data_IF_673759058087
#
_entry.id   IF_673759058087
#
_cell.length_a   1.000
_cell.length_b   1.000
_cell.length_c   1.000
_cell.angle_alpha   90.00
_cell.angle_beta   90.00
_cell.angle_gamma   90.00
#
_symmetry.space_group_name_H-M   'P 1'
#
loop_
_entity.id
_entity.type
_entity.pdbx_description
1 polymer ?
#
# COMPACT_ATOMS: atom_id res chain seq x y z
N UNK A 1 12.86 -1.31 -5.23
CA UNK A 1 13.47 -2.21 -5.15
C UNK A 1 12.56 -2.76 -3.79
N UNK A 2 12.42 -1.91 -2.63
CA UNK A 2 12.00 -2.47 -1.44
C UNK A 2 10.76 -1.92 -1.07
N UNK A 3 9.92 -1.26 -1.87
CA UNK A 3 9.00 -1.03 -1.50
C UNK A 3 7.19 -1.94 -2.21
N UNK A 4 8.29 -2.69 -3.09
CA UNK A 4 7.12 -3.94 -3.51
C UNK A 4 6.97 -4.57 -2.46
N UNK A 5 8.02 -5.51 -1.39
CA UNK A 5 7.92 -6.55 -0.76
C UNK A 5 6.95 -6.54 0.31
N UNK A 6 6.66 -4.76 0.63
CA UNK A 6 5.81 -4.88 1.70
C UNK A 6 4.77 -5.09 1.85
N UNK A 7 3.82 -4.36 0.70
CA UNK A 7 2.59 -4.64 0.34
C UNK A 7 2.62 -6.61 0.12
N UNK A 8 2.75 -7.38 -0.12
CA UNK A 8 3.44 -8.62 -0.53
C UNK A 8 2.76 -9.46 0.57
N UNK A 9 3.50 -9.04 1.81
CA UNK A 9 3.78 -9.44 3.41
C UNK A 9 2.34 -9.18 3.82
N UNK A 10 1.94 -7.76 4.04
CA UNK A 10 0.67 -7.54 4.99
C UNK A 10 -0.76 -8.34 3.14
N UNK A 11 -0.38 -8.35 2.03
CA UNK A 11 -1.32 -9.14 1.57
C UNK A 11 -1.79 -10.31 2.23
N UNK A 12 -0.32 -11.42 2.27
CA UNK A 12 -0.50 -12.66 2.94
C UNK A 12 -1.54 -12.74 4.59
N UNK A 13 -1.55 -11.74 4.76
CA UNK A 13 -2.10 -11.95 6.25
C UNK A 13 -3.69 -11.35 6.32
N UNK A 14 -4.11 -11.32 4.73
CA UNK A 14 -5.45 -10.29 4.40
C UNK A 14 -6.33 -11.23 4.13
N UNK A 15 -5.85 -12.44 3.60
CA UNK A 15 -6.73 -13.51 2.68
C UNK A 15 -7.70 -14.23 3.95
N UNK A 16 -8.90 -13.38 3.68
CA UNK A 16 -9.80 -14.15 4.96
C UNK A 16 -10.91 -15.25 4.45
N UNK A 17 -10.67 -16.32 4.52
CA UNK A 17 -11.29 -17.41 4.33
C UNK A 17 -12.14 -17.53 5.34
N UNK A 18 -11.94 -16.46 6.42
CA UNK A 18 -12.27 -15.98 7.71
C UNK A 18 -13.66 -16.33 7.78
N UNK A 19 -14.73 -17.15 7.24
CA UNK A 19 -16.11 -17.40 7.21
C UNK A 19 -16.56 -18.46 8.23
N UNK A 20 -15.61 -18.95 9.15
CA UNK A 20 -15.13 -20.47 9.83
C UNK A 20 -15.27 -19.49 11.55
N UNK A 21 -16.15 -19.62 12.22
CA UNK A 21 -15.84 -18.75 13.54
C UNK A 21 -15.21 -19.90 14.27
N UNK A 22 -15.30 -20.90 14.15
CA UNK A 22 -14.24 -21.86 14.62
C UNK A 22 -12.94 -22.04 14.64
N UNK A 23 -12.01 -21.77 13.29
CA UNK A 23 -11.23 -21.45 12.77
C UNK A 23 -10.56 -20.01 13.46
N UNK A 24 -11.19 -19.30 13.16
CA UNK A 24 -10.70 -18.04 13.90
C UNK A 24 -10.41 -17.43 15.05
N UNK A 25 -11.55 -18.23 16.01
CA UNK A 25 -11.14 -18.32 17.12
C UNK A 25 -9.90 -19.10 17.33
N UNK A 26 -10.00 -20.13 17.22
CA UNK A 26 -8.51 -21.27 16.90
C UNK A 26 -7.56 -20.46 17.02
N UNK A 27 -7.19 -19.88 16.14
CA UNK A 27 -5.82 -18.66 15.65
C UNK A 27 -5.88 -17.44 16.71
N UNK A 28 -6.53 -16.48 17.30
CA UNK A 28 -6.84 -16.04 18.10
C UNK A 28 -6.15 -16.56 19.47
N UNK A 29 -7.10 -17.73 19.59
CA UNK A 29 -6.39 -18.50 20.89
C UNK A 29 -4.48 -19.34 20.74
N UNK A 30 -4.55 -19.24 19.60
CA UNK A 30 -2.53 -19.54 18.94
C UNK A 30 -2.00 -18.26 19.47
N UNK A 31 -2.59 -16.99 18.84
CA UNK A 31 -1.77 -16.03 19.03
C UNK A 31 -1.85 -15.22 20.55
N UNK A 32 -2.90 -15.51 21.15
CA UNK A 32 -2.70 -15.57 22.37
C UNK A 32 -2.00 -15.86 23.51
N UNK A 33 -2.46 -17.23 23.24
CA UNK A 33 -1.06 -17.99 23.91
C UNK A 33 0.13 -18.03 23.51
N UNK A 34 0.77 -17.84 22.38
CA UNK A 34 1.97 -17.17 21.63
C UNK A 34 2.31 -16.10 22.92
N UNK A 35 1.94 -14.80 22.75
CA UNK A 35 2.14 -13.48 23.29
C UNK A 35 2.05 -13.66 24.76
N UNK A 36 1.28 -14.66 25.52
CA UNK A 36 1.40 -14.84 27.15
C UNK A 36 2.33 -15.79 27.39
N UNK A 37 3.34 -16.75 26.50
CA UNK A 37 3.66 -18.08 27.04
C UNK A 37 5.02 -17.63 26.68
N UNK A 38 5.51 -17.13 25.10
CA UNK A 38 6.12 -17.48 24.40
C UNK A 38 7.40 -16.16 23.64
N UNK A 39 7.04 -14.82 24.32
CA UNK A 39 7.42 -13.70 24.54
C UNK A 39 8.50 -13.22 25.25
N UNK A 40 9.63 -13.22 24.78
CA UNK A 40 10.57 -12.98 25.58
C UNK A 40 10.51 -11.70 26.80
N UNK A 41 9.92 -10.63 26.37
CA UNK A 41 9.07 -9.82 27.47
C UNK A 41 7.48 -10.46 28.14
N UNK A 42 7.06 -10.45 29.08
CA UNK A 42 5.78 -11.09 29.54
C UNK A 42 4.97 -9.73 28.45
N UNK A 43 4.25 -9.99 27.67
CA UNK A 43 2.91 -8.84 26.98
C UNK A 43 2.12 -8.43 27.48
N UNK A 44 2.04 -7.75 28.82
CA UNK A 44 0.38 -7.50 29.05
C UNK A 44 -0.77 -7.16 27.98
N UNK A 45 -1.97 -7.73 28.16
CA UNK A 45 -2.81 -7.38 26.86
C UNK A 45 -3.97 -6.19 27.47
N UNK A 46 -3.69 -5.08 27.59
CA UNK A 46 -4.34 -4.08 28.11
C UNK A 46 -4.24 -2.65 26.99
N UNK A 47 -4.94 -1.64 27.30
CA UNK A 47 -4.92 -0.52 26.31
C UNK A 47 -3.78 -0.19 26.01
N UNK A 48 -2.74 -0.12 26.17
CA UNK A 48 -1.02 0.23 25.83
C UNK A 48 -0.89 -0.94 24.37
N UNK A 49 -1.51 -1.73 25.02
CA UNK A 49 -0.84 -3.13 24.09
C UNK A 49 -1.73 -3.15 22.60
N UNK A 50 -3.21 -2.61 23.16
CA UNK A 50 -4.08 -2.32 21.61
C UNK A 50 -4.10 -1.08 20.65
N UNK A 51 -3.66 0.06 21.62
CA UNK A 51 -2.67 1.29 21.25
C UNK A 51 -1.42 0.52 20.18
N UNK A 52 -0.63 -0.18 20.74
CA UNK A 52 0.34 -0.48 19.83
C UNK A 52 0.13 -1.11 19.03
N UNK A 53 -0.66 -2.51 18.57
CA UNK A 53 -1.66 -3.03 17.85
C UNK A 53 -2.11 -2.53 16.69
N UNK A 54 -3.20 -1.77 17.29
CA UNK A 54 -3.67 -0.49 16.37
C UNK A 54 -2.77 0.24 14.99
N UNK A 55 -1.61 1.20 15.59
CA UNK A 55 -0.88 1.45 15.24
C UNK A 55 0.10 0.59 14.33
N UNK A 56 0.74 -0.41 14.31
CA UNK A 56 1.40 -1.21 13.74
C UNK A 56 0.43 -1.29 12.98
N UNK A 57 -0.74 -2.43 13.00
CA UNK A 57 -1.92 -2.94 11.93
C UNK A 57 -1.83 -2.10 10.92
N UNK A 58 -2.56 -1.03 10.97
CA UNK A 58 -3.11 0.26 10.51
C UNK A 58 -1.94 0.87 9.34
N UNK A 59 -0.36 1.00 10.12
CA UNK A 59 0.70 0.94 9.72
C UNK A 59 1.20 -0.39 8.27
N UNK A 60 0.36 -1.83 8.13
CA UNK A 60 0.64 -2.68 7.77
C UNK A 60 0.00 -2.28 6.37
N UNK A 61 -1.12 -2.24 6.79
CA UNK A 61 -2.30 -1.70 5.40
C UNK A 61 -1.98 -0.90 4.59
N UNK A 62 -1.74 0.11 5.38
CA UNK A 62 -1.40 1.45 4.31
C UNK A 62 -0.14 2.59 4.69
N UNK A 63 1.08 2.16 5.11
CA UNK A 63 2.46 2.37 5.34
C UNK A 63 2.59 4.24 4.29
N UNK A 64 1.98 3.98 3.14
CA UNK A 64 2.09 5.27 2.39
C UNK A 64 0.74 6.08 2.75
N UNK A 65 -0.23 5.90 3.63
CA UNK A 65 -1.66 6.20 3.62
C UNK A 65 -2.31 7.26 1.80
N UNK A 66 -2.29 6.28 1.19
CA UNK A 66 -2.73 6.24 -0.23
C UNK A 66 -3.97 5.44 -0.51
N UNK A 67 -4.44 4.70 0.11
CA UNK A 67 -5.90 3.89 -0.37
C UNK A 67 -6.60 4.26 1.01
N UNK A 68 -6.65 4.42 2.37
CA UNK A 68 -7.58 4.57 2.99
C UNK A 68 -7.77 6.44 3.17
N UNK A 69 -8.78 7.44 3.50
CA UNK A 69 -9.77 8.22 3.82
C UNK A 69 -9.30 8.95 5.51
N UNK A 70 -8.39 10.00 5.39
CA UNK A 70 -9.13 10.69 6.76
C UNK A 70 -10.39 10.08 7.73
N UNK A 71 -11.51 10.24 6.82
CA UNK A 71 -12.95 9.32 7.45
C UNK A 71 -12.95 7.90 7.95
N UNK A 72 -12.37 7.05 7.01
CA UNK A 72 -11.94 5.44 7.28
C UNK A 72 -11.05 5.74 8.74
N UNK A 73 -9.74 6.37 8.72
CA UNK A 73 -8.79 6.33 10.21
C UNK A 73 -9.36 6.87 11.10
N UNK A 74 -10.78 8.01 10.77
CA UNK A 74 -11.01 8.62 11.67
C UNK A 74 -12.38 7.09 12.52
N UNK A 75 -13.11 6.18 11.82
CA UNK A 75 -14.03 5.17 11.79
C UNK A 75 -13.04 3.92 12.88
N UNK A 76 -11.67 4.13 12.30
CA UNK A 76 -10.44 2.85 13.12
C UNK A 76 -10.34 3.16 13.91
N UNK A 77 -10.07 4.83 14.82
CA UNK A 77 -9.72 5.09 15.77
C UNK A 77 -10.56 4.95 17.17
N UNK A 78 -11.48 4.30 17.02
CA UNK A 78 -12.87 4.15 17.79
C UNK A 78 -12.25 2.75 18.76
N UNK A 79 -11.54 2.01 17.62
CA UNK A 79 -11.39 0.56 18.25
C UNK A 79 -9.64 1.05 19.00
N UNK A 80 -8.95 2.02 19.19
CA UNK A 80 -7.61 2.12 19.36
C UNK A 80 -7.75 1.36 20.75
N UNK A 81 -8.54 1.86 21.61
CA UNK A 81 -7.98 0.96 23.17
C UNK A 81 -9.46 -0.23 22.95
N UNK A 82 -9.24 -0.80 22.26
CA UNK A 82 -10.33 -2.29 22.20
C UNK A 82 -10.18 -3.42 21.92
N UNK A 83 -9.13 -3.48 20.96
CA UNK A 83 -7.75 -4.60 20.42
C UNK A 83 -7.89 -5.54 21.65
N UNK A 84 -7.56 -5.10 22.31
CA UNK A 84 -6.88 -6.42 23.86
C UNK A 84 -8.21 -6.68 24.12
N UNK A 85 -9.05 -6.27 24.78
CA UNK A 85 -10.86 -6.42 24.54
C UNK A 85 -11.27 -7.76 23.72
N UNK A 86 -11.39 -7.30 22.30
CA UNK A 86 -11.18 -7.83 21.36
C UNK A 86 -10.55 -9.38 21.38
N UNK A 87 -9.73 -9.22 21.21
CA UNK A 87 -8.51 -10.35 21.44
C UNK A 87 -9.41 -11.27 22.80
N UNK A 88 -9.39 -10.67 23.51
CA UNK A 88 -10.03 -11.49 24.49
C UNK A 88 -11.13 -12.37 24.44
N UNK A 89 -12.02 -11.40 23.54
CA UNK A 89 -13.64 -11.82 23.62
C UNK A 89 -13.51 -12.94 21.90
N UNK A 90 -12.71 -12.83 21.56
CA UNK A 90 -12.44 -13.60 20.18
C UNK A 90 -13.39 -12.75 19.04
N UNK A 91 -13.19 -11.32 19.20
CA UNK A 91 -14.16 -10.26 18.38
C UNK A 91 -13.09 -9.52 17.33
N UNK A 92 -13.79 -10.16 15.82
CA UNK A 92 -12.93 -9.66 14.68
C UNK A 92 -13.29 -8.51 14.37
N UNK A 93 -14.47 -7.85 14.58
CA UNK A 93 -15.34 -6.52 14.50
C UNK A 93 -14.42 -5.61 13.65
N UNK A 94 -13.18 -5.22 14.08
CA UNK A 94 -12.56 -4.12 13.68
C UNK A 94 -11.59 -4.61 12.83
N UNK A 95 -10.96 -6.04 12.77
CA UNK A 95 -11.00 -6.61 11.50
C UNK A 95 -11.22 -6.52 10.27
N UNK A 96 -12.63 -7.06 10.70
CA UNK A 96 -13.60 -7.50 9.06
C UNK A 96 -13.81 -6.01 8.96
N UNK A 97 -14.68 -5.07 9.94
CA UNK A 97 -14.44 -3.63 8.83
C UNK A 97 -12.90 -2.62 8.41
N UNK A 98 -12.09 -3.00 8.65
CA UNK A 98 -10.80 -2.48 8.60
C UNK A 98 -10.25 -3.39 7.10
N UNK A 99 -10.45 -4.20 6.72
CA UNK A 99 -10.32 -5.14 5.62
C UNK A 99 -11.65 -4.78 4.78
N UNK A 100 -13.04 -4.60 5.04
CA UNK A 100 -13.86 -4.61 4.18
C UNK A 100 -13.60 -2.91 3.60
N UNK A 101 -13.50 -2.40 4.16
CA UNK A 101 -12.85 -1.15 3.84
C UNK A 101 -11.85 -0.82 3.23
N UNK A 102 -10.81 -1.41 3.38
CA UNK A 102 -9.26 -1.68 2.57
C UNK A 102 -9.54 -1.89 1.20
N UNK A 103 -10.57 -3.34 1.11
CA UNK A 103 -11.36 -4.00 -0.24
C UNK A 103 -11.49 -2.76 -1.22
N UNK A 104 -12.60 -2.42 -0.53
CA UNK A 104 -13.10 -1.05 -1.43
C UNK A 104 -12.14 -0.14 -1.88
N UNK A 105 -11.07 0.57 -1.26
CA UNK A 105 -10.34 1.67 -1.59
C UNK A 105 -9.66 1.08 -2.62
N UNK A 106 -9.16 -0.25 -2.57
CA UNK A 106 -8.11 -0.37 -3.43
C UNK A 106 -9.06 -1.17 -5.07
N UNK A 107 -10.02 -1.17 -4.73
CA UNK A 107 -10.88 -1.37 -6.17
C UNK A 107 -11.26 -0.02 -6.83
N UNK A 108 -11.90 1.19 -6.12
CA UNK A 108 -11.81 2.70 -6.27
C UNK A 108 -10.34 3.21 -6.61
N UNK A 109 -9.13 2.65 -5.99
CA UNK A 109 -7.63 3.00 -6.93
C UNK A 109 -7.91 2.10 -8.20
N UNK A 110 -8.00 0.86 -8.03
CA UNK A 110 -8.30 0.30 -9.76
C UNK A 110 -8.85 0.74 -10.37
N UNK A 111 -10.09 1.16 -10.39
CA UNK A 111 -11.00 2.08 -11.36
C UNK A 111 -10.30 3.39 -11.67
N UNK A 112 -9.29 4.05 -10.88
CA UNK A 112 -9.31 5.45 -11.24
C UNK A 112 -7.40 5.78 -12.09
N UNK A 113 -7.06 4.56 -11.09
CA UNK A 113 -5.76 4.74 -11.71
C UNK A 113 -5.12 4.35 -13.17
N UNK A 114 -5.89 3.95 -13.94
CA UNK A 114 -5.62 4.13 -15.62
C UNK A 114 -5.61 5.94 -16.02
N UNK A 115 -6.34 6.44 -15.43
CA UNK A 115 -6.85 7.74 -15.93
C UNK A 115 -5.59 9.08 -15.57
N UNK A 116 -4.88 8.58 -14.65
CA UNK A 116 -3.87 9.01 -13.85
C UNK A 116 -2.30 8.55 -15.28
N UNK A 117 -2.27 7.90 -15.89
CA UNK A 117 -1.45 7.51 -16.42
C UNK A 117 -1.89 7.14 -17.76
N UNK A 118 -3.11 7.81 -18.34
CA UNK A 118 -3.56 7.96 -20.14
C UNK A 118 -2.31 8.72 -20.95
N UNK A 119 -1.97 9.86 -20.26
CA UNK A 119 -1.08 10.51 -20.94
C UNK A 119 0.15 10.60 -20.17
N UNK A 120 1.45 11.21 -21.34
CA UNK A 120 3.12 11.24 -20.57
C UNK A 120 3.04 12.48 -19.53
N UNK A 121 3.59 12.20 -18.45
CA UNK A 121 4.26 12.88 -17.30
C UNK A 121 4.17 14.76 -17.79
N UNK A 122 4.33 15.56 -17.79
CA UNK A 122 4.76 16.33 -18.01
C UNK A 122 6.04 17.33 -16.55
N UNK A 123 7.46 16.58 -16.80
CA UNK A 123 8.17 16.86 -15.72
C UNK A 123 8.81 18.38 -15.86
N UNK A 124 8.38 19.13 -16.48
CA UNK A 124 8.72 20.74 -16.58
C UNK A 124 7.98 21.29 -15.93
N UNK A 125 6.63 20.85 -15.14
CA UNK A 125 6.12 21.33 -14.28
C UNK A 125 6.31 21.19 -12.50
N UNK A 126 6.90 21.91 -11.94
CA UNK A 126 7.61 21.95 -10.55
C UNK A 126 6.04 21.47 -9.97
N UNK A 127 6.38 20.36 -9.60
CA UNK A 127 5.46 19.54 -8.37
C UNK A 127 6.16 18.93 -6.48
N UNK A 128 5.62 19.42 -5.50
CA UNK A 128 6.00 18.50 -4.49
C UNK A 128 5.32 17.55 -3.82
N UNK A 129 6.63 16.57 -3.63
CA UNK A 129 5.71 15.17 -2.97
C UNK A 129 6.19 15.35 -1.82
N UNK A 130 5.42 14.95 -0.82
CA UNK A 130 6.23 14.13 0.75
C UNK A 130 6.10 13.15 0.53
N UNK A 131 7.74 12.35 1.23
CA UNK A 131 7.82 10.95 1.09
C UNK A 131 8.04 10.89 2.60
N UNK A 132 7.61 11.39 3.59
CA UNK A 132 7.81 11.33 5.10
C UNK A 132 6.06 10.90 5.42
N UNK A 133 6.19 9.49 5.05
CA UNK A 133 4.85 8.80 5.35
C UNK A 133 4.49 8.65 6.55
N UNK A 134 5.40 9.08 7.71
CA UNK A 134 4.94 8.50 8.82
C UNK A 134 4.43 9.64 9.70
N UNK A 135 4.33 11.24 8.82
CA UNK A 135 4.37 12.02 9.47
C UNK A 135 3.31 13.02 8.63
N UNK A 136 3.15 12.25 7.52
CA UNK A 136 1.39 12.78 6.66
C UNK A 136 0.35 12.35 7.05
N UNK A 137 -0.57 13.27 6.73
CA UNK A 137 -2.58 12.42 7.30
C UNK A 137 -2.61 11.87 5.56
N UNK A 138 -3.59 10.92 6.67
CA UNK A 138 -4.24 10.33 5.51
C UNK A 138 -5.29 11.43 4.43
N UNK A 139 -5.28 11.50 3.10
CA UNK A 139 -6.13 12.32 2.31
C UNK A 139 -7.55 12.40 2.70
N UNK A 140 -8.04 13.66 2.73
CA UNK A 140 -9.27 14.35 3.19
C UNK A 140 -10.72 13.85 2.16
N UNK A 141 -9.96 13.47 1.00
CA UNK A 141 -11.04 13.21 0.36
C UNK A 141 -10.27 12.27 -1.14
N UNK A 142 -11.11 12.03 -1.27
CA UNK A 142 -10.59 11.38 -3.12
C UNK A 142 -10.34 12.11 -3.61
N UNK A 143 -9.99 13.38 -4.27
CA UNK A 143 -9.27 14.16 -4.91
C UNK A 143 -8.29 14.40 -4.52
N UNK A 144 -7.55 14.59 -3.32
CA UNK A 144 -6.70 14.60 -2.58
C UNK A 144 -5.86 13.03 -3.27
N UNK A 145 -6.83 11.88 -2.42
CA UNK A 145 -6.05 10.62 -2.96
C UNK A 145 -5.36 10.44 -4.13
N UNK A 146 -6.65 10.76 -5.61
CA UNK A 146 -6.54 10.84 -6.67
C UNK A 146 -4.92 11.78 -7.04
N UNK A 147 -4.76 13.13 -6.08
CA UNK A 147 -3.62 13.66 -6.47
C UNK A 147 -1.81 12.98 -6.11
N UNK A 148 -2.47 12.23 -4.67
CA UNK A 148 -1.45 11.83 -4.35
C UNK A 148 -0.89 10.20 -5.24
N UNK A 149 -1.48 9.57 -5.63
CA UNK A 149 -1.64 8.64 -6.59
C UNK A 149 -0.95 9.10 -7.82
N UNK A 150 -1.22 10.20 -8.34
CA UNK A 150 -0.88 10.76 -9.40
C UNK A 150 0.88 11.56 -9.46
N UNK A 151 0.73 12.49 -8.19
CA UNK A 151 2.60 12.85 -7.87
C UNK A 151 3.22 11.11 -7.77
N UNK A 152 2.95 10.31 -6.98
CA UNK A 152 3.32 9.11 -6.64
C UNK A 152 3.97 8.57 -8.07
N UNK A 153 3.44 8.54 -9.28
CA UNK A 153 3.50 7.52 -10.77
C UNK A 153 4.09 9.11 -11.19
N UNK A 154 3.92 9.93 -11.44
CA UNK A 154 4.97 11.17 -11.69
C UNK A 154 6.09 10.83 -11.65
N UNK A 155 6.70 10.91 -10.18
CA UNK A 155 7.68 10.91 -9.37
C UNK A 155 8.55 9.27 -9.74
N UNK A 156 7.76 7.62 -9.58
CA UNK A 156 8.46 6.97 -10.15
C UNK A 156 8.55 6.66 -11.90
N UNK A 157 7.85 7.84 -12.82
CA UNK A 157 8.31 7.48 -14.20
C UNK A 157 9.15 8.94 -14.33
N UNK A 158 9.67 9.65 -13.45
CA UNK A 158 10.95 10.31 -13.09
C UNK A 158 12.18 9.58 -12.58
N UNK A 159 12.22 8.58 -11.69
CA UNK A 159 13.32 7.60 -11.50
C UNK A 159 13.61 6.83 -12.54
N UNK A 160 12.71 6.58 -13.07
CA UNK A 160 12.67 5.53 -14.85
C UNK A 160 13.74 6.23 -15.80
N UNK A 161 13.26 7.31 -16.20
CA UNK A 161 13.04 8.70 -17.10
C UNK A 161 14.89 8.42 -16.56
N UNK A 162 15.39 8.80 -15.62
CA UNK A 162 17.02 9.74 -15.14
C UNK A 162 17.47 8.40 -15.48
N UNK A 163 17.51 7.28 -15.28
CA UNK A 163 17.92 5.69 -15.34
C UNK A 163 18.19 5.62 -17.10
N UNK A 164 16.89 6.25 -17.91
CA UNK A 164 16.95 5.66 -19.11
C UNK A 164 18.01 6.60 -19.90
N UNK A 165 17.72 7.92 -19.26
CA UNK A 165 19.23 9.03 -19.82
C UNK A 165 20.33 8.33 -19.48
N UNK A 166 20.55 8.20 -18.32
CA UNK A 166 21.93 8.16 -18.24
C UNK A 166 22.40 6.35 -18.73
N UNK A 167 22.03 5.14 -19.04
CA UNK A 167 21.96 4.19 -20.05
C UNK A 167 22.03 4.84 -21.38
N UNK A 168 21.15 5.39 -21.50
CA UNK A 168 21.33 5.96 -23.17
C UNK A 168 22.70 7.07 -23.66
N UNK A 169 23.26 7.80 -22.77
CA UNK A 169 24.67 8.22 -22.39
C UNK A 169 25.72 7.56 -22.65
N UNK A 170 25.30 5.91 -21.84
CA UNK A 170 26.32 5.03 -21.63
C UNK A 170 26.29 4.47 -23.21
N UNK A 171 25.51 3.87 -23.52
CA UNK A 171 25.18 3.38 -24.82
C UNK A 171 26.11 4.20 -26.09
N UNK A 172 25.39 5.42 -25.94
CA UNK A 172 26.36 6.46 -26.81
C UNK A 172 27.83 6.32 -27.05
N UNK A 173 28.09 6.17 -25.64
CA UNK A 173 29.69 6.31 -25.45
C UNK A 173 30.45 4.97 -25.92
N UNK A 174 29.42 3.23 -26.09
CA UNK A 174 30.15 2.49 -26.28
C UNK A 174 29.79 2.14 -27.88
N UNK A 175 28.88 2.44 -28.53
CA UNK A 175 28.34 2.17 -29.99
C UNK A 175 27.85 3.63 -30.54
N UNK A 176 28.68 3.67 -31.42
CA UNK A 176 28.94 4.71 -32.97
C UNK A 176 27.62 4.91 -33.59
N UNK A 177 26.95 3.24 -33.61
CA UNK A 177 25.75 3.39 -34.27
C UNK A 177 24.36 3.34 -33.33
N UNK A 178 24.60 3.75 -32.26
CA UNK A 178 23.44 3.68 -31.25
C UNK A 178 22.21 4.85 -31.79
N UNK A 179 21.01 4.41 -31.99
CA UNK A 179 20.30 5.71 -32.13
C UNK A 179 19.54 6.18 -31.09
N UNK A 180 20.06 7.42 -30.72
CA UNK A 180 19.54 8.19 -29.81
C UNK A 180 18.37 8.33 -29.64
N UNK A 181 17.23 8.61 -28.56
CA UNK A 181 15.64 8.37 -28.44
C UNK A 181 16.04 10.00 -28.43
N UNK A 182 14.81 10.71 -28.67
CA UNK A 182 14.24 11.73 -28.42
C UNK A 182 13.77 11.98 -26.45
N UNK A 183 13.53 13.00 -25.88
CA UNK A 183 13.15 13.33 -24.64
C UNK A 183 11.75 12.65 -24.28
N UNK A 184 10.83 13.00 -25.04
CA UNK A 184 9.37 12.65 -25.69
C UNK A 184 9.44 11.33 -25.48
N UNK A 185 10.21 10.62 -26.58
CA UNK A 185 10.73 9.07 -26.32
C UNK A 185 10.73 8.47 -24.73
N UNK A 186 11.84 9.05 -23.86
CA UNK A 186 12.03 8.50 -22.97
C UNK A 186 10.89 8.60 -21.82
N UNK A 187 10.28 9.95 -21.84
CA UNK A 187 9.70 9.72 -20.86
C UNK A 187 7.98 9.70 -21.33
N UNK A 188 7.49 8.93 -22.20
CA UNK A 188 6.79 8.21 -22.55
C UNK A 188 7.17 6.33 -22.58
N UNK A 189 7.95 6.41 -22.40
CA UNK A 189 9.05 4.72 -21.96
C UNK A 189 8.78 4.44 -20.56
N UNK A 190 8.78 5.69 -19.91
CA UNK A 190 8.89 6.05 -18.26
C UNK A 190 7.43 5.95 -17.92
N UNK A 191 6.66 6.37 -18.42
CA UNK A 191 5.53 6.70 -17.82
C UNK A 191 4.50 5.19 -18.62
N UNK A 192 4.62 4.21 -19.56
CA UNK A 192 4.23 3.32 -19.96
C UNK A 192 4.93 2.19 -18.89
N UNK A 193 6.08 2.50 -18.54
CA UNK A 193 6.78 1.23 -17.82
C UNK A 193 6.17 1.47 -16.45
N UNK A 194 5.53 2.12 -15.65
CA UNK A 194 4.78 2.76 -14.84
C UNK A 194 3.61 2.04 -14.51
N UNK A 195 2.45 2.21 -15.64
CA UNK A 195 1.57 1.90 -16.22
C UNK A 195 1.40 0.43 -16.47
N UNK A 196 2.14 -0.32 -16.94
CA UNK A 196 2.46 -1.81 -16.63
C UNK A 196 3.03 -2.20 -15.44
N UNK A 197 3.58 -1.92 -14.62
CA UNK A 197 3.79 -1.98 -13.06
C UNK A 197 2.57 -2.10 -12.54
N UNK A 198 1.85 -1.18 -12.38
CA UNK A 198 0.99 -0.57 -11.71
C UNK A 198 -0.20 -1.89 -11.64
N UNK A 199 -0.49 -2.23 -13.62
CA UNK A 199 -0.92 -3.07 -13.97
C UNK A 199 -1.30 -4.59 -13.38
N UNK A 200 0.20 -4.72 -13.41
CA UNK A 200 0.78 -6.31 -13.10
C UNK A 200 0.68 -6.42 -11.63
N UNK A 201 0.87 -5.30 -10.64
CA UNK A 201 0.14 -5.41 -8.94
C UNK A 201 -1.26 -5.45 -8.75
N UNK A 202 -2.03 -4.68 -9.52
CA UNK A 202 -3.12 -5.28 -9.68
C UNK A 202 -4.37 -6.79 -9.94
N UNK A 203 -3.31 -6.85 -10.86
CA UNK A 203 -3.63 -8.18 -11.96
C UNK A 203 -3.39 -9.27 -10.59
N UNK A 204 -2.34 -8.84 -9.89
CA UNK A 204 -1.64 -10.05 -9.07
C UNK A 204 -2.79 -10.02 -7.76
N UNK A 205 -3.09 -8.79 -7.17
CA UNK A 205 -3.92 -8.50 -6.00
C UNK A 205 -5.44 -9.31 -6.43
N UNK A 206 -5.55 -9.26 -7.63
CA UNK A 206 -7.12 -10.13 -8.02
C UNK A 206 -6.93 -11.06 -8.48
N UNK A 207 -5.65 -11.96 -8.76
CA UNK A 207 -5.70 -13.38 -8.92
C UNK A 207 -5.67 -14.15 -7.35
N UNK A 208 -5.02 -13.19 -6.36
CA UNK A 208 -4.65 -13.70 -5.24
C UNK A 208 -6.19 -14.19 -4.58
N UNK A 209 -7.10 -12.65 -4.42
CA UNK A 209 -8.47 -12.88 -4.25
C UNK A 209 -9.36 -13.59 -5.24
N UNK A 210 -9.27 -14.40 -5.75
CA UNK A 210 -10.28 -15.27 -6.91
C UNK A 210 -9.96 -16.84 -6.50
N UNK A 211 -8.55 -16.91 -5.55
CA UNK A 211 -8.06 -18.36 -5.05
C UNK A 211 -8.49 -18.71 -3.84
N UNK A 212 -8.96 -17.96 -3.26
CA UNK A 212 -9.99 -18.39 -1.69
C UNK A 212 -11.36 -18.42 -2.42
#
# INVERSE_FOLDING_TARGET
>A
FITISFVFASWNLINPSFQNSNKDKLLIEIVKYVLEKYHYNSIEINDEFSVKMFDAYIESLDSQKKYFLASDYNEFKKYRLKLDDQLIKYDLSFFNLSHEILIKRISEVENFYPSLLDDSFNFNVQEEINLDFENISFPRNEKERKDRWRKQFKYTALDIYDIKISDQKLNISNDENYIKKSEKELIKESTDLVKKNIKNIFDLMNDLQRKD
#
